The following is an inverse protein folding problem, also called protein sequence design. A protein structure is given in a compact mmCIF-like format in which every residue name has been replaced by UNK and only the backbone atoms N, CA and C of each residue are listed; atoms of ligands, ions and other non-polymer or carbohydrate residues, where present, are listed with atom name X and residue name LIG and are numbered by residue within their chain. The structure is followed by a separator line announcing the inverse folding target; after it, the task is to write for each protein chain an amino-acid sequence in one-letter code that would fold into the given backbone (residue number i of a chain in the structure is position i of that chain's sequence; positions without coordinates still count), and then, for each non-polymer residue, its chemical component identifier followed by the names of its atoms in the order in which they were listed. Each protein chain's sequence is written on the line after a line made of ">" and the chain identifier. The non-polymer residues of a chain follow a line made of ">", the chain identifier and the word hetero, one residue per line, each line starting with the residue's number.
data_IF_342767478147
#
_entry.id   IF_342767478147
#
_cell.length_a   1.000
_cell.length_b   1.000
_cell.length_c   1.000
_cell.angle_alpha   90.00
_cell.angle_beta   90.00
_cell.angle_gamma   90.00
#
_symmetry.space_group_name_H-M   'P 1'
#
loop_
_entity.id
_entity.type
_entity.pdbx_description
1 polymer ?
#
# COMPACT_ATOMS: atom_id res chain seq x y z
N UNK A 1 -11.38 -2.77 7.25
CA UNK A 1 -11.50 -1.34 6.55
C UNK A 1 -12.91 -0.52 6.29
N UNK A 2 -12.89 0.77 5.92
CA UNK A 2 -13.89 1.02 5.17
C UNK A 2 -14.97 0.72 4.40
N UNK A 3 -16.26 0.30 4.18
CA UNK A 3 -16.69 -0.27 3.26
C UNK A 3 -18.20 1.01 3.52
N UNK A 4 -18.06 2.09 2.21
CA UNK A 4 -19.49 2.43 2.50
C UNK A 4 -20.77 1.95 1.67
N UNK A 5 -21.00 0.63 0.94
CA UNK A 5 -22.00 0.17 0.70
C UNK A 5 -22.44 -0.69 2.44
N UNK A 6 -21.72 -0.91 3.04
CA UNK A 6 -22.19 -1.51 4.72
C UNK A 6 -22.24 -0.09 5.94
N UNK A 7 -21.68 0.82 5.71
CA UNK A 7 -21.47 2.01 6.31
C UNK A 7 -20.36 1.61 7.51
N UNK A 8 -19.84 2.87 7.99
CA UNK A 8 -18.71 3.11 8.29
C UNK A 8 -18.46 1.73 9.71
N UNK A 9 -19.56 1.69 10.34
CA UNK A 9 -19.74 0.86 11.89
C UNK A 9 -19.15 -0.37 11.09
N UNK A 10 -18.87 -1.11 9.97
CA UNK A 10 -17.80 -2.12 10.06
C UNK A 10 -16.22 -1.84 9.67
N UNK A 11 -15.86 -0.36 9.47
CA UNK A 11 -14.33 -0.01 9.77
C UNK A 11 -13.75 -0.77 11.30
N UNK A 12 -12.48 -1.24 10.78
CA UNK A 12 -11.78 -1.87 11.96
C UNK A 12 -11.32 -0.25 12.66
N UNK A 13 -11.30 0.79 12.66
CA UNK A 13 -11.48 2.16 13.28
C UNK A 13 -9.64 2.35 12.83
N UNK A 14 -9.37 1.80 12.08
CA UNK A 14 -7.74 2.24 11.25
C UNK A 14 -8.18 3.34 9.84
N UNK A 15 -7.08 3.95 10.28
CA UNK A 15 -7.28 5.35 9.61
C UNK A 15 -6.03 5.52 8.45
N UNK A 16 -6.70 5.96 7.39
CA UNK A 16 -5.85 6.19 6.57
C UNK A 16 -4.70 7.69 6.20
N UNK A 17 -4.13 8.00 5.68
CA UNK A 17 -3.04 8.91 5.89
C UNK A 17 -3.83 10.51 5.64
N UNK A 18 -4.85 10.41 5.48
CA UNK A 18 -5.69 11.63 5.12
C UNK A 18 -6.20 12.33 6.38
N UNK A 19 -6.45 10.82 7.57
CA UNK A 19 -6.76 10.94 8.96
C UNK A 19 -8.63 10.42 8.96
N UNK A 20 -8.38 9.82 7.90
CA UNK A 20 -10.04 8.78 7.56
C UNK A 20 -10.46 7.40 7.56
N UNK A 21 -11.18 7.07 7.82
CA UNK A 21 -11.26 5.34 7.46
C UNK A 21 -10.75 5.17 6.39
N UNK A 22 -9.69 4.33 6.51
CA UNK A 22 -9.03 3.60 5.43
C UNK A 22 -9.85 2.72 4.57
N UNK A 23 -9.52 3.12 3.45
CA UNK A 23 -10.40 2.80 2.28
C UNK A 23 -9.44 1.17 1.63
N UNK A 24 -10.04 0.72 0.73
CA UNK A 24 -9.27 -0.86 0.40
C UNK A 24 -8.58 -0.74 -0.75
N UNK A 25 -7.50 -1.29 -0.95
CA UNK A 25 -6.77 -1.12 -1.54
C UNK A 25 -6.77 -1.67 -2.99
N UNK A 26 -7.25 -2.67 -2.98
CA UNK A 26 -7.14 -3.58 -4.14
C UNK A 26 -8.05 -4.91 -3.78
N UNK A 27 -9.04 -5.50 -4.47
CA UNK A 27 -9.67 -6.95 -4.48
C UNK A 27 -9.23 -8.07 -5.10
N UNK A 28 -8.63 -6.85 -6.87
CA UNK A 28 -8.11 -7.71 -7.69
C UNK A 28 -6.77 -7.37 -8.44
N UNK A 29 -5.71 -7.88 -7.57
CA UNK A 29 -5.75 -8.94 -6.80
C UNK A 29 -5.84 -8.64 -5.26
N UNK A 30 -6.32 -9.43 -4.58
CA UNK A 30 -6.88 -9.22 -3.35
C UNK A 30 -5.27 -8.94 -2.28
N UNK A 31 -5.18 -8.35 -1.94
CA UNK A 31 -4.10 -7.62 -0.92
C UNK A 31 -4.19 -7.15 0.25
N UNK A 32 -3.18 -6.86 0.79
CA UNK A 32 -3.12 -6.75 2.80
C UNK A 32 -2.58 -7.87 3.17
N UNK A 33 -2.05 -7.39 4.36
CA UNK A 33 -1.34 -8.39 5.57
C UNK A 33 -2.56 -9.76 5.92
N UNK A 34 -3.86 -9.54 5.89
CA UNK A 34 -5.01 -10.25 6.32
C UNK A 34 -5.68 -10.34 4.95
N UNK A 35 -5.67 -9.90 3.87
CA UNK A 35 -5.70 -10.67 2.99
C UNK A 35 -7.63 -9.78 2.59
N UNK A 36 -7.68 -8.54 3.31
CA UNK A 36 -9.11 -8.21 3.05
C UNK A 36 -9.28 -7.14 2.37
N UNK A 37 -8.35 -6.84 1.16
CA UNK A 37 -8.05 -5.94 0.52
C UNK A 37 -8.42 -4.92 0.51
N UNK A 38 -7.49 -4.29 2.29
CA UNK A 38 -7.20 -3.23 2.78
C UNK A 38 -5.93 -3.10 3.50
N UNK A 39 -5.03 -2.05 3.69
CA UNK A 39 -3.69 -2.30 4.08
C UNK A 39 -3.92 -1.99 5.40
N UNK A 40 -4.69 -2.85 6.61
CA UNK A 40 -4.72 -2.84 7.74
C UNK A 40 -3.50 -3.59 8.22
N UNK A 41 -3.09 -3.01 9.22
CA UNK A 41 -2.30 -3.53 10.32
C UNK A 41 -2.29 -4.03 11.52
N UNK A 42 -1.18 -4.72 12.00
CA UNK A 42 -1.40 -4.61 13.54
C UNK A 42 0.50 -5.39 14.18
N UNK A 43 0.71 -5.61 15.18
CA UNK A 43 1.68 -5.94 16.13
C UNK A 43 2.29 -7.05 15.34
N UNK A 44 1.76 -7.96 14.17
CA UNK A 44 1.82 -9.37 13.73
C UNK A 44 2.30 -9.20 12.53
N UNK A 45 2.01 -7.76 11.91
CA UNK A 45 2.50 -7.48 10.69
C UNK A 45 3.86 -6.57 11.03
N UNK A 46 5.11 -7.35 10.70
CA UNK A 46 6.16 -6.72 11.20
C UNK A 46 6.89 -6.25 9.87
N UNK A 47 6.18 -6.77 8.40
CA UNK A 47 6.68 -5.68 7.65
C UNK A 47 5.91 -4.41 7.06
N UNK A 48 4.50 -4.45 8.46
CA UNK A 48 3.81 -2.95 7.97
C UNK A 48 3.47 -3.26 6.86
N UNK A 49 2.73 -3.77 6.05
CA UNK A 49 2.29 -3.32 4.84
C UNK A 49 1.27 -2.63 4.78
N UNK A 50 1.48 -1.52 5.04
CA UNK A 50 0.79 -0.20 5.28
C UNK A 50 0.47 0.75 4.01
N UNK A 51 1.73 0.84 2.79
CA UNK A 51 1.35 1.70 1.92
C UNK A 51 0.55 0.76 0.79
N UNK A 52 -0.89 1.74 0.32
CA UNK A 52 -1.09 0.98 -0.92
C UNK A 52 0.11 1.87 -2.20
N UNK A 53 -0.14 1.45 -2.79
CA UNK A 53 0.93 1.50 -4.41
C UNK A 53 0.44 0.94 -5.57
N UNK A 54 1.12 1.38 -6.41
CA UNK A 54 0.42 1.11 -7.99
C UNK A 54 1.83 0.72 -8.52
N UNK A 55 1.47 -0.30 -9.18
CA UNK A 55 2.69 -0.94 -9.48
C UNK A 55 3.15 -0.02 -10.91
N UNK A 56 4.63 -0.54 -10.60
CA UNK A 56 4.98 0.18 -12.37
C UNK A 56 5.72 -1.09 -12.56
N UNK A 57 6.18 -1.24 -13.81
CA UNK A 57 7.39 -1.97 -14.28
C UNK A 57 8.94 -1.65 -13.63
N UNK A 58 9.17 -0.66 -13.44
CA UNK A 58 10.29 0.07 -13.27
C UNK A 58 10.44 -0.45 -11.71
N UNK A 59 9.46 0.04 -10.62
CA UNK A 59 9.02 -0.85 -9.13
C UNK A 59 8.87 -2.42 -9.06
N UNK A 60 8.71 -2.80 -10.20
CA UNK A 60 8.57 -4.05 -10.14
C UNK A 60 9.85 -5.15 -10.09
N UNK A 61 10.69 -4.46 -11.68
CA UNK A 61 11.98 -4.94 -11.65
C UNK A 61 12.85 -4.76 -10.39
N UNK A 62 13.00 -3.67 -9.91
CA UNK A 62 14.18 -2.96 -8.78
C UNK A 62 13.77 -4.11 -7.47
N UNK A 63 12.29 -4.24 -7.07
CA UNK A 63 12.41 -5.00 -6.14
C UNK A 63 12.60 -6.37 -6.35
N UNK A 64 12.09 -7.07 -7.41
CA UNK A 64 12.61 -8.26 -7.46
C UNK A 64 14.22 -8.70 -7.36
N UNK A 65 15.25 -7.50 -8.00
CA UNK A 65 16.67 -7.57 -7.87
C UNK A 65 17.25 -7.32 -6.46
N UNK A 66 15.90 -6.35 -5.68
CA UNK A 66 16.69 -6.16 -4.23
C UNK A 66 15.93 -7.55 -3.05
N UNK A 67 15.50 -8.73 -3.97
CA UNK A 67 15.09 -9.86 -2.78
C UNK A 67 13.96 -10.13 -2.95
N UNK A 68 13.03 -9.06 -3.20
CA UNK A 68 11.52 -8.83 -2.81
C UNK A 68 10.83 -9.40 -4.61
N UNK A 69 10.28 -10.50 -5.26
CA UNK A 69 10.05 -10.65 -5.99
C UNK A 69 8.23 -10.54 -5.98
N UNK A 70 8.11 -9.50 -6.88
CA UNK A 70 6.35 -9.41 -6.50
C UNK A 70 5.51 -10.21 -7.94
N UNK A 71 6.52 -10.26 -9.05
CA UNK A 71 5.85 -10.32 -10.48
C UNK A 71 5.86 -11.94 -10.87
N UNK A 72 6.75 -12.66 -10.13
CA UNK A 72 6.43 -14.13 -10.91
C UNK A 72 5.32 -15.03 -9.54
N UNK A 73 4.32 -15.14 -10.47
CA UNK A 73 3.09 -16.45 -9.82
C UNK A 73 3.74 -17.43 -8.57
N UNK A 74 2.86 -17.39 -7.91
CA UNK A 74 3.06 -18.33 -6.65
C UNK A 74 1.94 -18.46 -6.05
N UNK A 75 1.90 -20.44 -5.31
CA UNK A 75 0.85 -20.19 -5.13
C UNK A 75 0.15 -19.67 -4.03
N UNK A 76 -1.51 -19.22 -4.24
CA UNK A 76 -1.83 -18.63 -3.65
C UNK A 76 -1.72 -16.56 -3.65
N UNK A 77 -0.69 -16.78 -4.94
CA UNK A 77 0.09 -15.35 -5.43
C UNK A 77 -0.10 -15.12 -6.71
N UNK A 78 -1.03 -14.34 -7.26
CA UNK A 78 -1.11 -14.44 -9.14
C UNK A 78 0.27 -13.84 -9.75
N UNK A 79 1.30 -12.93 -9.02
CA UNK A 79 1.79 -12.23 -9.75
C UNK A 79 1.38 -10.75 -9.73
N UNK A 80 2.69 -9.63 -9.67
CA UNK A 80 1.71 -8.37 -9.59
C UNK A 80 2.28 -8.13 -11.47
N UNK A 81 1.67 -6.85 -11.97
CA UNK A 81 1.71 -6.32 -12.93
C UNK A 81 1.29 -5.07 -12.79
N UNK A 82 2.22 -3.96 -13.58
CA UNK A 82 2.09 -2.63 -13.64
C UNK A 82 0.79 -2.36 -14.05
N UNK A 83 -0.24 -1.26 -12.96
CA UNK A 83 -1.07 -0.88 -12.84
C UNK A 83 -1.53 -1.63 -11.61
N UNK A 84 -1.54 -2.80 -10.92
CA UNK A 84 -1.98 -3.04 -10.42
C UNK A 84 -1.76 -2.64 -8.36
N UNK A 85 -2.59 -2.49 -7.69
CA UNK A 85 -2.35 -1.91 -6.75
C UNK A 85 -2.38 -2.98 -5.37
N UNK A 86 -1.25 -2.84 -4.70
CA UNK A 86 -0.53 -3.60 -3.65
C UNK A 86 -0.72 -2.92 -1.88
N UNK A 87 -0.86 -3.51 -0.96
CA UNK A 87 -0.32 -3.29 -0.09
C UNK A 87 0.97 -3.45 0.32
N UNK A 88 2.37 -2.51 0.02
CA UNK A 88 3.51 -2.73 0.27
C UNK A 88 3.90 -2.56 1.43
N UNK A 89 4.97 -3.40 1.71
CA UNK A 89 5.88 -3.37 3.16
C UNK A 89 6.53 -1.89 2.75
N UNK A 90 6.00 -1.11 4.26
CA UNK A 90 7.06 0.18 4.09
C UNK A 90 8.45 0.82 4.10
N UNK A 91 8.74 -0.39 4.13
CA UNK A 91 10.42 -0.05 4.30
C UNK A 91 10.59 -0.87 2.76
N UNK A 92 10.12 -1.17 2.08
CA UNK A 92 10.29 -1.83 0.67
C UNK A 92 10.09 -0.83 -0.18
N UNK A 93 9.05 0.40 0.26
CA UNK A 93 8.38 1.30 -0.66
C UNK A 93 9.94 2.56 -0.51
N UNK A 94 10.39 2.71 0.59
CA UNK A 94 11.04 3.56 1.42
C UNK A 94 12.63 3.30 0.42
N UNK A 95 13.14 2.09 0.38
CA UNK A 95 14.22 1.16 0.10
C UNK A 95 14.21 2.08 -1.80
N UNK A 96 13.07 1.81 -2.37
CA UNK A 96 12.38 2.12 -4.03
C UNK A 96 12.64 3.82 -4.02
N UNK A 97 12.23 4.30 -2.99
CA UNK A 97 12.05 5.75 -2.98
C UNK A 97 13.65 6.55 -2.94
N UNK A 98 14.45 5.75 -1.97
CA UNK A 98 15.41 6.71 -2.29
C UNK A 98 16.84 6.08 -3.05
N UNK A 99 16.04 5.02 -3.49
CA UNK A 99 16.59 4.82 -5.02
C UNK A 99 16.54 5.28 -5.93
N UNK A 100 15.03 6.33 -6.08
CA UNK A 100 14.28 7.08 -6.81
C UNK A 100 13.68 6.08 -8.02
N UNK A 101 13.09 4.48 -7.58
CA UNK A 101 12.13 4.09 -8.12
C UNK A 101 10.76 3.49 -7.62
N UNK A 102 10.67 4.67 -6.35
CA UNK A 102 8.87 4.20 -5.17
C UNK A 102 7.57 4.60 -6.35
N UNK A 103 7.07 3.55 -6.60
CA UNK A 103 5.85 3.36 -7.04
C UNK A 103 4.90 4.87 -6.51
N UNK A 104 3.64 5.13 -7.09
CA UNK A 104 2.84 6.05 -6.96
C UNK A 104 1.97 5.30 -5.86
N UNK A 105 1.97 6.40 -5.28
CA UNK A 105 0.70 5.71 -3.62
C UNK A 105 -0.19 6.32 -3.68
N UNK A 106 -1.46 5.68 -2.99
CA UNK A 106 -2.90 6.53 -2.61
C UNK A 106 -3.05 6.43 -1.47
N UNK A 107 -2.93 7.17 -1.10
CA UNK A 107 -3.42 8.15 0.57
C UNK A 107 -4.47 7.56 0.67
N UNK A 108 -5.61 7.31 0.74
CA UNK A 108 -7.13 6.68 0.85
C UNK A 108 -7.28 5.54 1.74
N UNK A 109 -5.70 4.79 0.75
CA UNK A 109 -5.77 3.65 0.77
C UNK A 109 -4.39 3.14 1.91
N UNK A 110 -3.62 4.14 2.07
CA UNK A 110 -2.15 3.53 3.02
C UNK A 110 -2.63 4.06 4.53
N UNK A 111 -2.07 3.36 5.15
CA UNK A 111 -2.08 3.02 6.74
C UNK A 111 -2.00 4.37 7.03
N UNK A 112 -2.18 5.43 8.00
CA UNK A 112 -1.49 5.86 8.99
C UNK A 112 -0.10 5.79 9.66
N UNK A 113 -0.01 4.37 9.78
CA UNK A 113 1.48 4.23 10.32
C UNK A 113 2.59 3.88 9.09
N UNK A 114 2.28 4.06 8.33
CA UNK A 114 2.93 3.77 7.05
C UNK A 114 4.04 5.38 7.89
N UNK A 115 3.40 6.54 7.98
CA UNK A 115 4.44 7.30 8.08
C UNK A 115 5.78 7.34 9.52
N UNK A 116 5.31 6.41 10.31
CA UNK A 116 6.52 5.97 11.11
C UNK A 116 7.50 5.51 10.98
N UNK A 117 7.42 5.01 9.74
CA UNK A 117 8.41 4.04 8.56
C UNK A 117 9.17 5.40 7.77
N UNK A 118 8.50 5.90 7.09
CA UNK A 118 8.35 6.85 5.67
C UNK A 118 8.45 8.05 5.88
N UNK A 119 9.21 9.22 5.75
CA UNK A 119 8.63 10.23 6.06
C UNK A 119 7.42 10.52 5.12
N UNK A 120 6.46 11.62 5.89
CA UNK A 120 5.18 11.98 5.14
C UNK A 120 5.48 12.63 4.08
N UNK A 121 6.25 13.39 4.00
CA UNK A 121 6.40 14.25 3.30
C UNK A 121 6.81 13.36 1.50
N UNK A 122 7.27 12.28 2.00
CA UNK A 122 8.41 11.03 0.42
C UNK A 122 6.58 10.48 0.13
N UNK A 123 5.82 10.26 1.24
CA UNK A 123 4.39 9.22 0.59
C UNK A 123 3.12 10.89 -0.48
N UNK A 124 3.59 11.97 0.32
CA UNK A 124 3.20 12.88 -0.38
C UNK A 124 3.21 13.40 -1.59
N UNK A 125 4.40 13.33 -1.85
CA UNK A 125 5.48 13.75 -3.17
C UNK A 125 5.16 12.56 -4.11
N UNK A 126 4.79 11.33 -3.75
CA UNK A 126 4.12 10.16 -4.80
C UNK A 126 3.04 9.72 -4.80
N UNK A 127 2.37 10.66 -4.23
CA UNK A 127 0.74 10.31 -4.11
C UNK A 127 0.17 11.12 -5.58
N UNK A 128 -0.92 10.20 -5.66
CA UNK A 128 -2.05 10.49 -6.99
C UNK A 128 -3.15 10.66 -6.75
N UNK A 129 -3.41 10.94 -5.12
CA UNK A 129 -4.87 11.36 -4.92
C UNK A 129 -4.37 12.58 -3.81
N UNK A 130 -3.05 13.47 -3.69
CA UNK A 130 -2.68 14.56 -3.29
C UNK A 130 -3.64 15.67 -2.93
N UNK A 131 -5.05 15.94 -4.12
CA UNK A 131 -5.74 16.88 -4.05
C UNK A 131 -6.64 16.74 -2.95
N UNK A 132 -6.83 15.04 -2.73
CA UNK A 132 -7.98 14.75 -1.68
C UNK A 132 -7.20 16.07 -0.04
N UNK A 133 -6.18 16.57 -0.39
CA UNK A 133 -6.23 16.92 1.14
C UNK A 133 -6.21 18.71 1.06
N UNK A 134 -6.77 19.13 -0.05
CA UNK A 134 -7.07 20.54 -0.22
C UNK A 134 -8.60 20.45 0.31
#
# INVERSE_FOLDING_TARGET
>A
CYDAAMNAVTATGQLNMLGQPLESCSTAPMTGFFRSGCCETDAQDRGSHTVCARMTADFLEFSKRRGNDLSTPQPGFPGLKPGDQWCLCASRWKEAFDAGFAPPVVLASTHEGAATIVPRAALLAHAIDSDALN
#
